data_IF_125786067023
#
_entry.id   IF_125786067023
#
_cell.length_a   1.000
_cell.length_b   1.000
_cell.length_c   1.000
_cell.angle_alpha   90.00
_cell.angle_beta   90.00
_cell.angle_gamma   90.00
#
_symmetry.space_group_name_H-M   'P 1'
#
loop_
_entity.id
_entity.type
_entity.pdbx_description
1 polymer ?
#
# COMPACT_ATOMS: atom_id res chain seq x y z
N UNK A 1 5.40 -28.69 13.28
CA UNK A 1 5.87 -28.12 11.92
C UNK A 1 5.05 -27.58 11.00
N UNK A 2 4.19 -26.78 10.46
CA UNK A 2 2.95 -27.23 9.32
C UNK A 2 3.90 -25.95 8.70
N UNK A 3 4.30 -26.39 6.99
CA UNK A 3 5.13 -25.56 6.43
C UNK A 3 4.14 -25.07 5.16
N UNK A 4 3.43 -24.03 5.76
CA UNK A 4 2.44 -22.90 5.75
C UNK A 4 3.57 -22.44 3.90
N UNK A 5 2.97 -22.80 2.96
CA UNK A 5 3.51 -22.43 1.58
C UNK A 5 3.37 -21.00 1.28
N UNK A 6 4.70 -20.23 1.60
CA UNK A 6 4.78 -18.48 1.21
C UNK A 6 4.67 -18.77 -0.09
N UNK A 7 3.55 -18.24 -0.72
CA UNK A 7 3.36 -18.14 -1.99
C UNK A 7 3.76 -16.34 -2.45
N UNK A 8 5.15 -15.93 -3.28
CA UNK A 8 5.41 -14.99 -3.60
C UNK A 8 4.68 -14.30 -4.06
N UNK A 9 4.77 -13.24 -4.31
CA UNK A 9 4.10 -12.24 -5.13
C UNK A 9 3.75 -12.43 -6.54
N UNK A 10 4.66 -12.80 -7.04
CA UNK A 10 5.67 -13.62 -8.28
C UNK A 10 4.38 -14.69 -8.42
N UNK A 11 4.25 -15.49 -8.10
CA UNK A 11 3.51 -16.74 -8.04
C UNK A 11 2.41 -16.64 -7.83
N UNK A 12 1.84 -15.77 -7.14
CA UNK A 12 0.34 -15.45 -6.69
C UNK A 12 -0.03 -14.35 -8.83
N UNK A 13 0.63 -13.46 -9.16
CA UNK A 13 0.39 -12.90 -10.33
C UNK A 13 0.55 -13.81 -11.37
N UNK A 14 1.69 -14.78 -11.73
CA UNK A 14 1.37 -15.84 -12.58
C UNK A 14 0.63 -16.60 -12.44
N UNK A 15 0.18 -17.10 -11.40
CA UNK A 15 -1.16 -18.06 -10.68
C UNK A 15 -2.27 -17.39 -12.13
N UNK A 16 -2.37 -16.10 -11.93
CA UNK A 16 -4.04 -15.46 -11.63
C UNK A 16 -3.40 -14.88 -13.01
N UNK A 17 -2.62 -14.94 -14.33
CA UNK A 17 -2.82 -14.48 -15.18
C UNK A 17 -2.62 -16.04 -16.28
N UNK A 18 -2.28 -17.22 -15.81
CA UNK A 18 -2.26 -18.74 -16.00
C UNK A 18 -3.56 -18.96 -16.09
N UNK A 19 -4.30 -18.61 -14.70
CA UNK A 19 -5.70 -18.54 -14.82
C UNK A 19 -6.68 -17.89 -16.11
N UNK A 20 -6.49 -16.96 -16.48
CA UNK A 20 -6.84 -15.94 -17.50
C UNK A 20 -6.56 -16.61 -18.52
N UNK A 21 -5.55 -17.05 -19.40
CA UNK A 21 -5.22 -17.65 -20.15
C UNK A 21 -5.90 -19.24 -20.51
N UNK A 22 -5.94 -20.00 -19.27
CA UNK A 22 -6.24 -20.87 -19.39
C UNK A 22 -7.96 -20.96 -19.95
N UNK A 23 -8.92 -19.58 -19.18
CA UNK A 23 -10.06 -19.55 -19.35
C UNK A 23 -10.35 -19.08 -20.94
N UNK A 24 -9.30 -18.45 -21.61
CA UNK A 24 -8.81 -17.92 -22.74
C UNK A 24 -9.11 -18.77 -23.57
N UNK A 25 -7.62 -20.17 -23.23
CA UNK A 25 -7.90 -21.02 -24.18
C UNK A 25 -9.00 -22.16 -24.52
N UNK A 26 -9.70 -22.11 -22.80
CA UNK A 26 -11.22 -23.31 -23.34
C UNK A 26 -12.04 -22.55 -24.14
N UNK A 27 -11.99 -21.09 -24.19
CA UNK A 27 -13.36 -20.80 -24.66
C UNK A 27 -12.81 -20.61 -26.21
N UNK A 28 -11.36 -20.68 -26.53
CA UNK A 28 -11.19 -20.74 -27.98
C UNK A 28 -11.03 -21.58 -28.68
N UNK A 29 -10.65 -23.12 -27.60
CA UNK A 29 -11.15 -24.22 -28.47
C UNK A 29 -12.67 -24.34 -28.86
N UNK A 30 -13.93 -24.01 -27.62
CA UNK A 30 -15.04 -24.11 -27.91
C UNK A 30 -15.42 -23.17 -28.60
N UNK A 31 -15.06 -22.03 -29.01
CA UNK A 31 -15.44 -21.07 -30.36
C UNK A 31 -15.13 -21.85 -31.61
N UNK A 32 -13.61 -22.26 -31.83
CA UNK A 32 -12.95 -23.24 -32.71
C UNK A 32 -14.20 -24.73 -33.22
N UNK A 33 -14.31 -25.34 -31.99
CA UNK A 33 -15.17 -26.50 -32.14
C UNK A 33 -16.25 -25.91 -32.82
N UNK A 34 -17.28 -24.77 -32.11
CA UNK A 34 -18.35 -24.90 -32.88
C UNK A 34 -18.87 -23.84 -34.31
N UNK A 35 -17.48 -23.28 -34.81
CA UNK A 35 -17.41 -22.85 -35.89
C UNK A 35 -16.77 -23.85 -36.99
N UNK A 36 -16.71 -25.14 -36.62
CA UNK A 36 -16.87 -26.97 -37.60
C UNK A 36 -18.30 -27.15 -37.63
N UNK A 37 -19.18 -26.84 -36.69
CA UNK A 37 -20.58 -26.99 -36.33
C UNK A 37 -20.74 -26.62 -37.48
N UNK A 38 -20.98 -24.93 -37.50
CA UNK A 38 -21.27 -24.42 -38.61
C UNK A 38 -20.95 -24.72 -40.41
N UNK A 39 -19.77 -24.65 -40.20
CA UNK A 39 -19.04 -25.27 -41.63
C UNK A 39 -19.88 -26.32 -42.37
N UNK A 40 -20.32 -27.24 -41.55
CA UNK A 40 -20.87 -28.88 -42.17
C UNK A 40 -22.53 -28.19 -42.26
N UNK A 41 -23.24 -27.42 -41.14
CA UNK A 41 -24.36 -27.15 -42.13
C UNK A 41 -24.68 -25.71 -43.46
N UNK A 42 -24.01 -25.16 -43.23
CA UNK A 42 -23.71 -24.43 -44.36
C UNK A 42 -23.30 -25.04 -45.44
N UNK A 43 -22.66 -26.27 -45.55
CA UNK A 43 -22.30 -26.91 -46.89
C UNK A 43 -23.56 -27.59 -47.45
N UNK A 44 -24.67 -27.91 -46.09
CA UNK A 44 -25.57 -29.10 -46.45
C UNK A 44 -26.48 -28.07 -46.88
N UNK A 45 -26.37 -26.66 -46.66
CA UNK A 45 -27.21 -25.43 -47.08
C UNK A 45 -27.29 -25.48 -48.51
N UNK A 46 -26.04 -25.21 -49.27
CA UNK A 46 -25.28 -24.99 -50.12
C UNK A 46 -25.84 -25.81 -50.93
N UNK A 47 -25.83 -27.60 -50.93
CA UNK A 47 -26.20 -28.50 -51.40
C UNK A 47 -27.93 -29.03 -51.82
N UNK A 48 -28.33 -28.00 -51.02
CA UNK A 48 -30.11 -27.83 -50.83
C UNK A 48 -30.26 -27.03 -51.87
N UNK A 49 -29.49 -25.68 -52.48
CA UNK A 49 -29.90 -25.17 -52.98
C UNK A 49 -29.14 -25.15 -54.37
N UNK A 50 -28.39 -25.81 -54.52
CA UNK A 50 -28.23 -26.45 -56.19
C UNK A 50 -29.33 -27.36 -56.24
N UNK A 51 -29.79 -28.25 -56.01
CA UNK A 51 -31.14 -29.07 -56.12
C UNK A 51 -31.89 -28.29 -56.60
N UNK A 52 -32.45 -27.20 -56.22
CA UNK A 52 -33.38 -26.04 -56.24
C UNK A 52 -33.11 -25.28 -57.59
N UNK A 53 -31.70 -25.36 -57.68
CA UNK A 53 -31.33 -24.49 -59.12
C UNK A 53 -31.15 -25.86 -60.11
N UNK A 54 -30.90 -26.83 -60.04
CA UNK A 54 -31.23 -27.43 -60.76
C UNK A 54 -32.85 -28.30 -61.50
N UNK A 55 -33.92 -28.08 -60.37
CA UNK A 55 -34.69 -28.23 -61.01
C UNK A 55 -35.55 -26.84 -61.74
N UNK A 56 -35.11 -25.42 -61.26
CA UNK A 56 -35.39 -24.48 -62.39
C UNK A 56 -34.80 -24.51 -63.51
N UNK A 57 -33.59 -25.68 -63.77
CA UNK A 57 -33.38 -25.85 -65.30
C UNK A 57 -33.99 -26.23 -65.41
N UNK A 58 -34.26 -27.60 -64.99
CA UNK A 58 -35.57 -28.72 -65.73
C UNK A 58 -36.39 -28.19 -66.41
N UNK A 59 -36.94 -26.87 -65.33
CA UNK A 59 -38.43 -26.27 -66.25
C UNK A 59 -38.22 -25.42 -67.29
N UNK A 60 -36.82 -24.64 -66.66
CA UNK A 60 -36.69 -23.73 -68.52
C UNK A 60 -36.55 -24.47 -69.40
N UNK A 61 -35.79 -25.96 -69.35
CA UNK A 61 -35.76 -26.85 -70.69
C UNK A 61 -37.03 -27.18 -71.08
N UNK A 62 -37.84 -27.49 -70.29
CA UNK A 62 -39.18 -28.26 -70.71
C UNK A 62 -39.83 -27.12 -71.30
N UNK A 63 -39.84 -25.84 -70.89
CA UNK A 63 -40.85 -24.82 -71.48
C UNK A 63 -39.78 -24.25 -72.98
N UNK A 64 -38.40 -24.19 -72.78
CA UNK A 64 -37.71 -24.22 -74.24
C UNK A 64 -38.48 -25.18 -75.06
N UNK A 65 -38.22 -26.69 -74.91
CA UNK A 65 -39.06 -27.54 -75.63
C UNK A 65 -40.24 -27.36 -76.24
N UNK A 66 -41.10 -27.43 -75.50
CA UNK A 66 -42.72 -27.14 -75.55
C UNK A 66 -42.55 -25.58 -76.83
N UNK A 67 -41.83 -24.61 -76.43
CA UNK A 67 -42.35 -23.47 -77.54
C UNK A 67 -41.05 -23.67 -78.36
N UNK A 68 -40.64 -24.46 -78.72
CA UNK A 68 -39.75 -24.94 -79.75
C UNK A 68 -40.88 -25.50 -80.40
N UNK A 69 -41.46 -26.69 -80.15
CA UNK A 69 -42.34 -27.53 -80.73
C UNK A 69 -43.96 -26.67 -81.05
N UNK A 70 -44.12 -25.44 -80.08
CA UNK A 70 -45.34 -24.72 -80.71
C UNK A 70 -44.55 -23.70 -82.02
N UNK A 71 -43.37 -23.26 -82.33
CA UNK A 71 -43.02 -22.67 -83.07
C UNK A 71 -42.93 -23.48 -84.09
N UNK A 72 -42.54 -24.60 -84.34
CA UNK A 72 -41.99 -25.08 -85.49
C UNK A 72 -43.53 -26.09 -86.03
N UNK A 73 -44.73 -26.13 -85.20
CA UNK A 73 -45.96 -26.32 -86.03
C UNK A 73 -46.15 -25.29 -87.04
N UNK A 74 -46.26 -23.87 -86.34
CA UNK A 74 -46.63 -22.55 -86.76
C UNK A 74 -46.03 -22.08 -88.13
N UNK A 75 -44.19 -22.34 -88.12
CA UNK A 75 -43.38 -21.58 -88.84
C UNK A 75 -42.47 -22.57 -89.34
N UNK A 76 -42.60 -22.75 -90.50
CA UNK A 76 -41.89 -23.16 -91.59
C UNK A 76 -40.11 -23.22 -91.49
N UNK A 77 -40.06 -22.46 -91.65
CA UNK A 77 -38.40 -21.86 -90.83
C UNK A 77 -38.06 -21.87 -89.30
N UNK A 78 -38.89 -22.32 -88.97
CA UNK A 78 -38.20 -22.70 -87.27
C UNK A 78 -38.47 -24.54 -87.41
N UNK A 79 -38.35 -25.08 -88.55
CA UNK A 79 -38.49 -26.41 -88.53
C UNK A 79 -36.96 -26.97 -88.68
N UNK A 80 -35.84 -26.10 -89.45
CA UNK A 80 -34.69 -26.48 -89.47
C UNK A 80 -33.71 -26.72 -87.94
N UNK A 81 -33.03 -27.70 -87.98
CA UNK A 81 -32.49 -27.82 -87.19
C UNK A 81 -33.42 -28.83 -86.04
N UNK A 82 -34.57 -28.53 -85.71
CA UNK A 82 -36.02 -28.57 -84.52
C UNK A 82 -35.38 -30.35 -83.69
N UNK A 83 -35.38 -31.35 -84.53
CA UNK A 83 -35.42 -32.68 -83.63
C UNK A 83 -33.71 -32.44 -83.06
N UNK A 84 -32.50 -32.13 -83.47
CA UNK A 84 -31.05 -31.54 -82.70
C UNK A 84 -31.35 -30.54 -81.46
N UNK A 85 -32.53 -29.37 -81.39
CA UNK A 85 -32.71 -28.73 -80.27
C UNK A 85 -33.67 -29.77 -79.57
N UNK A 86 -34.51 -30.46 -79.54
CA UNK A 86 -35.35 -31.34 -78.45
C UNK A 86 -34.41 -32.32 -78.23
N UNK A 87 -33.14 -32.64 -79.38
CA UNK A 87 -32.60 -34.01 -78.86
C UNK A 87 -31.44 -33.36 -77.42
N UNK A 88 -30.94 -31.92 -77.45
CA UNK A 88 -30.51 -31.51 -77.29
C UNK A 88 -30.93 -31.51 -75.94
N UNK A 89 -32.03 -30.52 -75.53
CA UNK A 89 -32.66 -30.26 -74.18
C UNK A 89 -33.57 -31.66 -73.43
N UNK A 90 -33.55 -32.76 -74.63
CA UNK A 90 -34.28 -33.88 -73.62
C UNK A 90 -32.64 -34.42 -72.87
N UNK A 91 -31.14 -34.56 -73.11
CA UNK A 91 -30.21 -35.08 -73.05
C UNK A 91 -29.78 -33.98 -71.57
N UNK A 92 -29.75 -32.66 -71.89
CA UNK A 92 -29.66 -31.74 -70.69
C UNK A 92 -30.62 -32.07 -69.59
N UNK A 93 -31.99 -32.48 -69.59
CA UNK A 93 -33.03 -32.73 -68.50
C UNK A 93 -32.81 -34.32 -68.18
N UNK A 94 -32.70 -35.05 -68.74
CA UNK A 94 -32.07 -36.63 -68.65
C UNK A 94 -30.98 -35.90 -67.86
N UNK A 95 -29.64 -35.54 -68.20
CA UNK A 95 -28.90 -35.40 -67.18
C UNK A 95 -29.10 -35.03 -65.77
N UNK A 96 -29.93 -33.75 -65.82
CA UNK A 96 -29.92 -33.24 -64.49
C UNK A 96 -31.02 -34.15 -63.99
N UNK A 97 -31.97 -35.51 -64.28
CA UNK A 97 -33.03 -36.24 -63.10
C UNK A 97 -31.73 -37.04 -62.79
N UNK A 98 -30.62 -37.59 -63.65
CA UNK A 98 -29.78 -38.59 -63.45
C UNK A 98 -29.16 -37.82 -62.14
N UNK A 99 -28.68 -36.44 -61.72
CA UNK A 99 -27.52 -35.74 -60.48
C UNK A 99 -28.96 -36.31 -59.96
N UNK A 100 -30.25 -35.34 -59.87
CA UNK A 100 -31.32 -35.62 -58.84
C UNK A 100 -31.08 -36.72 -58.17
N UNK A 101 -31.32 -37.90 -58.74
CA UNK A 101 -31.62 -39.00 -57.85
C UNK A 101 -30.68 -39.56 -57.70
N UNK A 102 -29.53 -39.05 -58.02
CA UNK A 102 -27.82 -39.49 -56.77
C UNK A 102 -27.90 -38.90 -55.27
N UNK A 103 -28.55 -37.81 -55.67
CA UNK A 103 -28.36 -36.28 -55.07
C UNK A 103 -29.57 -36.14 -53.64
N UNK A 104 -30.77 -36.67 -54.15
CA UNK A 104 -31.48 -36.68 -53.05
C UNK A 104 -32.19 -37.99 -52.67
N UNK A 105 -32.95 -38.05 -51.34
CA UNK A 105 -33.06 -39.27 -50.79
C UNK A 105 -34.51 -39.53 -50.22
N UNK A 106 -35.12 -40.08 -49.55
CA UNK A 106 -36.59 -40.42 -49.21
C UNK A 106 -37.70 -39.98 -50.20
N UNK A 107 -38.14 -39.05 -49.28
CA UNK A 107 -39.39 -37.94 -50.48
C UNK A 107 -38.99 -37.46 -51.48
N UNK A 108 -38.14 -36.90 -51.46
CA UNK A 108 -37.24 -36.21 -52.57
C UNK A 108 -37.05 -37.25 -53.87
N UNK A 109 -36.46 -37.94 -53.93
CA UNK A 109 -35.96 -39.15 -54.20
C UNK A 109 -37.88 -39.76 -55.03
N UNK A 110 -38.33 -40.07 -54.52
CA UNK A 110 -39.73 -40.68 -54.82
C UNK A 110 -40.26 -39.58 -56.09
N UNK A 111 -39.98 -38.31 -55.49
CA UNK A 111 -40.65 -37.34 -56.16
C UNK A 111 -39.48 -36.83 -57.48
N UNK A 112 -38.19 -36.90 -57.58
CA UNK A 112 -37.67 -37.16 -59.07
C UNK A 112 -37.81 -38.68 -59.49
N UNK A 113 -38.20 -39.35 -59.06
CA UNK A 113 -38.27 -40.44 -59.99
C UNK A 113 -39.58 -40.91 -60.83
N UNK A 114 -40.77 -40.14 -60.30
CA UNK A 114 -41.59 -39.64 -60.46
C UNK A 114 -41.94 -38.65 -61.56
N UNK A 115 -41.50 -37.69 -61.63
CA UNK A 115 -41.13 -36.54 -62.81
C UNK A 115 -39.94 -37.28 -64.09
N UNK A 116 -39.27 -37.67 -63.44
CA UNK A 116 -38.01 -38.77 -64.52
C UNK A 116 -39.05 -39.43 -65.31
N UNK A 117 -39.50 -40.41 -64.30
CA UNK A 117 -40.46 -40.89 -65.06
C UNK A 117 -42.06 -40.68 -66.34
N UNK A 118 -42.25 -39.40 -65.78
CA UNK A 118 -42.99 -38.96 -66.68
C UNK A 118 -42.57 -37.81 -67.77
N UNK A 119 -41.44 -38.00 -67.71
CA UNK A 119 -40.63 -37.14 -68.93
C UNK A 119 -39.95 -38.45 -69.97
N UNK A 120 -39.81 -39.35 -69.55
CA UNK A 120 -39.48 -40.33 -70.11
C UNK A 120 -40.77 -40.68 -70.83
N UNK A 121 -41.92 -41.11 -70.58
CA UNK A 121 -43.40 -41.45 -70.85
C UNK A 121 -43.83 -40.41 -71.74
N UNK A 122 -43.18 -38.76 -71.66
CA UNK A 122 -43.67 -37.90 -72.30
C UNK A 122 -42.68 -37.94 -74.18
N UNK A 123 -41.23 -38.81 -74.04
CA UNK A 123 -40.68 -39.07 -75.30
C UNK A 123 -40.75 -39.33 -76.62
N UNK A 124 -42.32 -40.45 -76.72
CA UNK A 124 -42.90 -41.36 -77.78
C UNK A 124 -43.90 -40.31 -78.16
N UNK A 125 -44.19 -39.44 -77.60
CA UNK A 125 -45.46 -38.40 -77.97
C UNK A 125 -44.81 -37.03 -78.59
N UNK A 126 -43.52 -36.99 -77.92
CA UNK A 126 -42.38 -35.59 -78.76
C UNK A 126 -42.12 -36.05 -80.12
N UNK A 127 -41.53 -37.55 -80.23
CA UNK A 127 -41.17 -38.08 -81.48
C UNK A 127 -42.36 -38.27 -82.21
N UNK A 128 -43.22 -38.48 -82.23
CA UNK A 128 -44.79 -38.25 -83.10
C UNK A 128 -45.04 -36.99 -83.58
N UNK A 129 -44.57 -36.15 -82.18
CA UNK A 129 -44.93 -34.30 -82.97
C UNK A 129 -44.08 -34.14 -84.09
N UNK A 130 -42.58 -34.53 -83.82
CA UNK A 130 -41.70 -34.28 -84.79
C UNK A 130 -41.81 -34.62 -86.07
N UNK A 131 -41.94 -36.37 -85.95
CA UNK A 131 -42.69 -36.93 -87.29
C UNK A 131 -43.18 -35.92 -88.57
N UNK A 132 -44.73 -35.82 -87.27
CA UNK A 132 -45.25 -35.33 -87.88
C UNK A 132 -45.33 -33.50 -88.58
N UNK A 133 -44.69 -32.92 -87.84
CA UNK A 133 -43.97 -31.37 -88.29
C UNK A 133 -43.28 -31.28 -89.47
N UNK A 134 -42.44 -32.67 -89.62
CA UNK A 134 -41.68 -33.05 -90.53
C UNK A 134 -42.15 -33.63 -92.03
N UNK A 135 -43.41 -34.75 -92.39
CA UNK A 135 -44.15 -34.96 -92.70
C UNK A 135 -45.12 -34.00 -93.14
N UNK A 136 -45.21 -32.24 -93.02
CA UNK A 136 -46.01 -31.87 -93.29
C UNK A 136 -47.32 -31.35 -92.79
N UNK A 137 -47.46 -32.63 -92.00
CA UNK A 137 -48.59 -32.84 -90.91
C UNK A 137 -49.09 -31.59 -89.83
N UNK A 138 -48.90 -30.59 -89.94
CA UNK A 138 -48.82 -29.52 -88.95
C UNK A 138 -50.34 -29.30 -88.13
N UNK A 139 -51.64 -29.37 -89.29
CA UNK A 139 -52.48 -29.49 -87.88
C UNK A 139 -52.73 -30.44 -87.34
N UNK A 140 -52.48 -31.16 -87.43
CA UNK A 140 -52.11 -32.98 -86.44
C UNK A 140 -51.49 -32.83 -85.69
N UNK A 141 -50.06 -32.26 -85.57
CA UNK A 141 -49.15 -31.93 -85.11
C UNK A 141 -49.88 -30.84 -83.90
N UNK A 142 -50.30 -29.79 -83.93
CA UNK A 142 -51.00 -28.93 -83.43
C UNK A 142 -52.14 -29.52 -82.23
N UNK A 143 -52.98 -30.35 -83.00
CA UNK A 143 -53.81 -31.33 -82.20
C UNK A 143 -53.70 -32.38 -81.25
N UNK A 144 -52.17 -32.85 -81.70
CA UNK A 144 -51.30 -33.41 -80.54
C UNK A 144 -50.81 -32.33 -79.82
N UNK A 145 -49.90 -31.40 -79.90
CA UNK A 145 -49.73 -30.63 -78.57
C UNK A 145 -50.25 -29.67 -78.01
N UNK A 146 -51.51 -29.74 -78.63
CA UNK A 146 -52.58 -29.43 -77.20
C UNK A 146 -53.14 -30.35 -76.71
N UNK A 147 -53.52 -31.11 -76.78
CA UNK A 147 -53.68 -32.53 -76.09
C UNK A 147 -52.71 -33.30 -75.16
N UNK A 148 -51.72 -32.98 -75.84
CA UNK A 148 -50.27 -33.16 -74.54
C UNK A 148 -50.31 -31.96 -73.59
N UNK A 149 -50.66 -30.71 -73.89
CA UNK A 149 -50.80 -29.66 -72.82
C UNK A 149 -51.37 -29.76 -71.83
N UNK A 150 -52.84 -30.36 -72.31
CA UNK A 150 -53.94 -30.90 -71.77
C UNK A 150 -53.94 -32.24 -70.54
N UNK A 151 -52.82 -32.73 -70.64
CA UNK A 151 -52.69 -34.72 -70.20
C UNK A 151 -51.16 -34.23 -69.36
N UNK A 152 -50.05 -34.89 -70.59
CA UNK A 152 -48.64 -35.27 -69.78
C UNK A 152 -47.91 -34.10 -69.68
N UNK A 153 -48.30 -33.35 -70.15
CA UNK A 153 -47.20 -32.01 -69.71
C UNK A 153 -47.41 -31.14 -68.48
N UNK A 154 -48.76 -31.02 -68.45
CA UNK A 154 -49.51 -30.61 -67.14
C UNK A 154 -49.15 -31.47 -65.96
N UNK A 155 -48.95 -33.05 -66.27
CA UNK A 155 -48.85 -33.94 -65.15
C UNK A 155 -47.25 -33.58 -64.49
N UNK A 156 -46.55 -33.85 -65.56
CA UNK A 156 -45.19 -33.60 -65.33
C UNK A 156 -44.86 -32.46 -64.82
N UNK A 157 -45.42 -31.29 -65.06
CA UNK A 157 -45.49 -29.66 -64.79
C UNK A 157 -45.79 -29.83 -63.36
N UNK A 158 -46.56 -30.56 -63.01
CA UNK A 158 -47.38 -31.07 -61.41
C UNK A 158 -46.44 -31.46 -60.60
N UNK A 159 -45.77 -32.34 -61.30
CA UNK A 159 -44.86 -33.70 -60.24
C UNK A 159 -43.72 -32.77 -60.49
N UNK A 160 -43.16 -32.01 -61.31
CA UNK A 160 -41.46 -31.35 -61.05
C UNK A 160 -42.40 -29.83 -59.89
N UNK A 161 -43.42 -29.10 -60.36
CA UNK A 161 -43.80 -28.40 -59.29
C UNK A 161 -43.53 -28.67 -57.55
N UNK A 162 -44.31 -29.87 -57.49
CA UNK A 162 -44.57 -30.45 -56.00
C UNK A 162 -42.71 -31.17 -55.72
N UNK A 163 -41.94 -31.61 -56.74
CA UNK A 163 -40.51 -31.59 -56.35
C UNK A 163 -40.13 -30.27 -56.15
N UNK A 164 -40.34 -28.76 -56.96
CA UNK A 164 -39.67 -27.67 -56.42
C UNK A 164 -39.88 -26.93 -55.29
N UNK A 165 -41.08 -27.25 -54.99
CA UNK A 165 -41.92 -27.15 -53.57
C UNK A 165 -41.30 -27.73 -52.55
N UNK A 166 -41.60 -29.42 -52.40
CA UNK A 166 -40.41 -29.95 -51.76
C UNK A 166 -38.48 -29.62 -51.21
N UNK A 167 -38.05 -29.35 -52.52
CA UNK A 167 -36.64 -28.39 -52.67
C UNK A 167 -36.72 -27.52 -51.53
N UNK A 168 -37.55 -26.39 -52.26
CA UNK A 168 -37.87 -24.89 -51.69
C UNK A 168 -37.88 -25.09 -50.09
N UNK A 169 -38.60 -25.83 -49.30
CA UNK A 169 -39.30 -26.07 -48.50
C UNK A 169 -38.29 -26.59 -47.46
N UNK A 170 -37.24 -27.86 -48.07
CA UNK A 170 -35.99 -28.21 -47.61
C UNK A 170 -35.10 -27.43 -46.99
N UNK A 171 -34.53 -26.41 -48.20
CA UNK A 171 -33.27 -25.55 -48.24
C UNK A 171 -34.03 -23.67 -47.53
N UNK A 172 -35.33 -23.71 -47.40
CA UNK A 172 -35.87 -22.93 -46.31
C UNK A 172 -35.57 -23.43 -45.06
N UNK A 173 -35.75 -24.65 -44.69
CA UNK A 173 -35.69 -24.86 -43.08
C UNK A 173 -34.06 -25.02 -43.45
N UNK A 174 -33.25 -25.69 -43.75
CA UNK A 174 -32.20 -25.93 -43.76
C UNK A 174 -31.38 -24.16 -43.30
N UNK A 175 -31.61 -23.26 -44.28
CA UNK A 175 -31.14 -22.22 -44.21
C UNK A 175 -31.87 -21.62 -42.56
N UNK A 176 -32.92 -21.94 -42.39
CA UNK A 176 -33.35 -20.83 -41.14
C UNK A 176 -32.53 -21.83 -39.84
N UNK A 177 -32.41 -23.04 -39.71
CA UNK A 177 -32.00 -23.96 -38.46
C UNK A 177 -30.39 -23.26 -38.67
N UNK A 178 -29.59 -22.62 -39.83
CA UNK A 178 -28.00 -22.66 -40.04
C UNK A 178 -27.69 -21.46 -39.31
N UNK A 179 -28.88 -20.36 -39.53
CA UNK A 179 -29.23 -18.92 -39.22
C UNK A 179 -29.12 -18.86 -37.64
N UNK A 180 -30.30 -19.59 -37.26
CA UNK A 180 -30.22 -19.61 -35.75
C UNK A 180 -29.50 -20.31 -34.98
N UNK A 181 -28.84 -21.12 -35.33
CA UNK A 181 -27.90 -22.19 -34.79
C UNK A 181 -26.03 -21.10 -35.04
N UNK A 182 -25.79 -20.09 -36.08
CA UNK A 182 -25.01 -19.28 -36.30
C UNK A 182 -25.46 -18.32 -35.19
N UNK A 183 -26.12 -17.80 -34.57
CA UNK A 183 -26.99 -17.04 -33.78
C UNK A 183 -26.57 -17.33 -32.24
N UNK A 184 -26.96 -17.86 -32.42
CA UNK A 184 -26.94 -19.06 -30.60
C UNK A 184 -25.34 -19.53 -30.39
N UNK A 185 -24.52 -19.86 -31.35
CA UNK A 185 -22.97 -19.70 -31.19
C UNK A 185 -22.46 -18.31 -31.07
N UNK A 186 -22.20 -17.47 -31.85
CA UNK A 186 -22.34 -16.35 -31.15
C UNK A 186 -22.25 -15.36 -30.12
N UNK A 187 -23.45 -15.30 -29.96
CA UNK A 187 -23.94 -15.44 -28.17
C UNK A 187 -23.52 -16.01 -27.19
N UNK A 188 -22.93 -17.42 -27.61
CA UNK A 188 -22.52 -17.99 -26.60
C UNK A 188 -21.09 -17.60 -26.34
N UNK A 189 -20.37 -17.42 -27.76
CA UNK A 189 -18.40 -17.40 -27.74
C UNK A 189 -18.91 -15.79 -27.01
N UNK A 190 -19.39 -14.34 -27.51
CA UNK A 190 -19.54 -13.39 -26.79
C UNK A 190 -19.58 -13.23 -25.39
N UNK A 191 -20.85 -14.24 -24.83
CA UNK A 191 -21.07 -14.23 -23.71
C UNK A 191 -20.16 -14.93 -22.90
N UNK A 192 -19.14 -15.78 -23.32
CA UNK A 192 -18.02 -16.19 -22.83
C UNK A 192 -16.82 -15.45 -22.69
N UNK A 193 -17.00 -15.01 -23.28
CA UNK A 193 -15.61 -14.15 -23.71
C UNK A 193 -15.97 -12.53 -22.86
N UNK A 194 -17.11 -12.43 -22.42
CA UNK A 194 -17.30 -11.43 -21.23
C UNK A 194 -17.16 -11.83 -20.31
N UNK A 195 -17.47 -13.03 -19.43
CA UNK A 195 -17.38 -13.40 -18.40
C UNK A 195 -15.92 -13.45 -18.07
N UNK A 196 -15.33 -14.32 -18.92
CA UNK A 196 -13.96 -14.00 -18.56
C UNK A 196 -13.20 -13.09 -18.58
N UNK A 197 -13.50 -11.93 -19.08
CA UNK A 197 -13.52 -10.36 -19.39
C UNK A 197 -13.19 -9.98 -17.49
N UNK A 198 -14.72 -10.70 -17.14
CA UNK A 198 -15.37 -10.10 -15.46
C UNK A 198 -14.47 -10.56 -14.41
N UNK A 199 -14.42 -11.41 -14.89
CA UNK A 199 -13.40 -12.69 -13.81
C UNK A 199 -11.77 -12.22 -14.00
N UNK A 200 -11.42 -11.75 -14.91
CA UNK A 200 -10.16 -11.29 -15.16
C UNK A 200 -10.01 -9.82 -14.76
N UNK A 201 -10.77 -9.08 -14.41
CA UNK A 201 -11.22 -7.66 -14.02
C UNK A 201 -10.95 -8.12 -12.64
N UNK A 202 -12.39 -8.69 -12.64
CA UNK A 202 -12.36 -8.74 -10.99
C UNK A 202 -10.91 -9.76 -9.88
N UNK A 203 -10.46 -10.26 -10.37
CA UNK A 203 -9.20 -11.13 -10.02
C UNK A 203 -8.05 -10.18 -9.91
N UNK A 204 -7.79 -9.82 -11.41
CA UNK A 204 -7.03 -8.22 -11.02
C UNK A 204 -7.01 -7.36 -9.71
N UNK A 205 -8.26 -6.57 -9.94
CA UNK A 205 -8.43 -5.67 -8.32
C UNK A 205 -8.56 -6.69 -7.18
N UNK A 206 -8.92 -7.82 -7.22
CA UNK A 206 -8.52 -8.23 -5.77
C UNK A 206 -7.22 -8.79 -5.67
N UNK A 207 -6.26 -9.19 -6.24
CA UNK A 207 -4.60 -8.88 -5.82
C UNK A 207 -4.13 -7.77 -6.06
N UNK A 208 -4.77 -6.52 -6.82
CA UNK A 208 -3.99 -5.28 -6.75
C UNK A 208 -4.78 -4.43 -5.30
N UNK A 209 -5.36 -5.22 -4.87
CA UNK A 209 -5.63 -4.58 -3.61
C UNK A 209 -5.49 -5.12 -2.45
N UNK A 210 -5.18 -6.51 -2.80
CA UNK A 210 -4.19 -7.05 -1.78
C UNK A 210 -2.66 -6.45 -1.54
N UNK A 211 -2.10 -6.17 -2.49
CA UNK A 211 -0.88 -5.89 -2.64
C UNK A 211 -0.59 -4.30 -2.20
N UNK A 212 -1.24 -3.23 -2.86
CA UNK A 212 -1.69 -2.06 -2.44
C UNK A 212 -2.00 -2.06 -1.08
N UNK A 213 -2.52 -2.72 -0.30
CA UNK A 213 -3.30 -2.79 1.48
C UNK A 213 -1.85 -2.33 1.86
N UNK A 214 -1.13 -3.27 1.81
CA UNK A 214 -0.21 -4.01 2.66
C UNK A 214 1.33 -3.05 2.30
N UNK A 215 1.22 -2.51 0.92
CA UNK A 215 2.11 -1.15 0.60
C UNK A 215 1.94 -0.05 1.37
N UNK A 216 0.73 0.30 1.00
CA UNK A 216 0.26 1.43 1.87
C UNK A 216 0.48 1.60 3.50
N UNK A 217 0.32 0.40 3.81
CA UNK A 217 0.48 0.25 5.49
C UNK A 217 1.85 0.59 5.73
N UNK A 218 2.79 -0.51 5.01
CA UNK A 218 4.22 -0.09 5.55
C UNK A 218 4.49 1.62 4.95
N UNK A 219 4.42 2.15 3.95
CA UNK A 219 5.07 3.35 3.78
C UNK A 219 4.06 4.37 4.46
N UNK A 220 3.00 4.10 4.90
CA UNK A 220 2.50 5.15 6.31
C UNK A 220 3.01 4.58 7.33
N UNK A 221 3.88 4.00 8.03
CA UNK A 221 4.38 3.64 8.86
C UNK A 221 5.55 3.99 8.69
N UNK A 222 6.47 3.89 7.84
CA UNK A 222 7.63 4.84 7.07
C UNK A 222 7.60 6.55 6.93
N UNK A 223 6.62 6.70 6.91
CA UNK A 223 6.05 8.19 7.15
C UNK A 223 6.19 8.72 8.42
N UNK A 224 5.30 8.21 9.39
CA UNK A 224 5.32 8.63 10.94
C UNK A 224 6.53 8.59 11.61
N UNK A 225 7.28 7.07 11.20
CA UNK A 225 8.55 6.82 11.74
C UNK A 225 9.23 8.18 11.68
N UNK A 226 9.68 8.39 10.38
CA UNK A 226 10.22 10.09 9.84
C UNK A 226 9.68 11.16 10.46
N UNK A 227 8.50 11.32 11.27
CA UNK A 227 7.87 12.51 11.67
C UNK A 227 7.97 12.42 13.26
N UNK A 228 8.80 11.23 13.72
CA UNK A 228 9.31 10.76 15.07
C UNK A 228 8.36 9.91 15.80
N UNK A 229 7.29 9.64 15.04
CA UNK A 229 6.07 9.25 15.84
C UNK A 229 6.20 7.42 15.45
N UNK A 230 7.39 6.62 16.67
CA UNK A 230 6.70 5.70 16.81
C UNK A 230 6.48 4.34 17.42
N UNK A 231 4.44 5.11 17.80
CA UNK A 231 3.97 4.43 18.62
C UNK A 231 3.13 3.50 17.18
N UNK A 232 3.55 2.99 16.10
CA UNK A 232 2.64 2.46 15.38
C UNK A 232 3.19 1.27 15.31
N UNK A 233 2.18 0.68 14.54
CA UNK A 233 1.69 -1.38 14.65
C UNK A 233 1.18 -1.71 13.14
N UNK A 234 2.26 -2.41 12.74
CA UNK A 234 2.10 -2.86 11.23
C UNK A 234 1.37 -4.06 11.76
N UNK A 235 -0.23 -4.68 11.20
CA UNK A 235 -0.57 -5.95 11.20
C UNK A 235 -1.03 -6.04 9.79
N UNK A 236 -0.15 -7.20 9.51
CA UNK A 236 0.02 -7.53 8.02
C UNK A 236 -0.46 -8.92 8.32
N UNK A 237 -1.33 -9.69 7.48
CA UNK A 237 -1.51 -10.86 6.93
C UNK A 237 -1.20 -11.70 6.01
N UNK A 238 -0.65 -11.01 5.11
CA UNK A 238 0.25 -11.20 4.03
C UNK A 238 1.43 -12.17 4.63
N UNK A 239 1.37 -13.47 3.79
CA UNK A 239 2.21 -14.31 3.61
C UNK A 239 3.20 -14.36 2.60
N UNK A 240 4.21 -12.74 1.97
CA UNK A 240 4.67 -13.03 1.14
C UNK A 240 5.93 -12.26 1.03
N UNK A 241 6.03 -11.70 0.30
CA UNK A 241 7.36 -10.59 0.46
C UNK A 241 7.13 -9.26 0.72
N UNK A 242 5.89 -8.90 0.91
CA UNK A 242 5.40 -7.53 1.60
C UNK A 242 5.07 -7.59 3.24
N UNK A 243 4.67 -8.86 3.23
CA UNK A 243 4.40 -9.45 4.47
C UNK A 243 5.64 -9.51 5.51
N UNK A 244 6.86 -10.30 4.72
CA UNK A 244 8.45 -10.12 5.00
C UNK A 244 9.28 -8.63 5.69
N UNK A 245 8.75 -8.06 4.39
CA UNK A 245 9.15 -6.13 4.57
C UNK A 245 8.35 -5.59 5.65
N UNK A 246 6.98 -5.57 5.79
CA UNK A 246 6.32 -5.46 7.28
C UNK A 246 6.51 -6.17 8.52
N UNK A 247 7.14 -7.06 8.72
CA UNK A 247 7.55 -7.99 9.48
C UNK A 247 9.15 -7.02 10.46
N UNK A 248 10.11 -7.21 8.88
CA UNK A 248 11.49 -6.07 9.10
C UNK A 248 10.92 -4.89 9.88
N UNK A 249 10.06 -4.06 9.20
CA UNK A 249 9.65 -2.52 9.63
C UNK A 249 9.18 -2.61 11.30
N UNK A 250 8.17 -3.48 11.08
CA UNK A 250 7.65 -3.61 12.58
C UNK A 250 8.50 -4.21 13.44
N UNK A 251 10.10 -4.96 13.48
CA UNK A 251 10.88 -5.43 14.29
C UNK A 251 11.77 -3.45 14.43
N UNK A 252 11.90 -3.17 13.47
CA UNK A 252 12.75 -1.68 13.24
C UNK A 252 11.49 -0.76 14.21
N UNK A 253 10.13 -0.96 13.99
CA UNK A 253 9.40 0.30 15.20
C UNK A 253 9.90 -0.58 16.11
N UNK A 254 9.75 -1.85 17.00
CA UNK A 254 10.11 -2.06 18.23
C UNK A 254 10.80 -1.80 18.81
N UNK A 255 12.01 -1.85 18.05
CA UNK A 255 13.37 -1.59 18.74
C UNK A 255 13.15 0.03 18.59
N UNK A 256 13.28 1.21 17.98
CA UNK A 256 12.73 1.80 18.49
C UNK A 256 12.23 2.65 19.77
N UNK A 257 10.84 1.79 19.71
CA UNK A 257 9.95 2.17 20.90
C UNK A 257 10.86 1.76 21.96
N UNK A 258 12.03 0.94 21.79
CA UNK A 258 12.29 0.61 23.18
C UNK A 258 13.66 1.30 23.21
N UNK A 259 14.58 2.19 22.41
CA UNK A 259 14.73 3.46 22.50
C UNK A 259 14.48 4.53 22.48
N UNK A 260 13.12 4.44 22.28
CA UNK A 260 12.89 5.93 23.53
C UNK A 260 11.98 5.97 24.65
N UNK A 261 12.06 4.67 25.04
CA UNK A 261 11.30 4.05 26.83
C UNK A 261 12.71 4.47 26.98
N UNK A 262 13.85 3.93 27.03
CA UNK A 262 15.04 3.91 27.52
C UNK A 262 15.17 5.31 27.67
N UNK A 263 15.62 6.29 26.81
CA UNK A 263 15.71 7.81 26.36
C UNK A 263 14.47 8.20 27.48
N UNK A 264 13.77 7.96 27.55
CA UNK A 264 12.39 8.59 29.03
C UNK A 264 12.64 8.27 30.15
N UNK A 265 13.22 7.20 30.48
CA UNK A 265 13.62 6.48 31.63
C UNK A 265 14.71 7.05 32.50
N UNK A 266 15.86 7.50 31.44
CA UNK A 266 17.12 8.33 31.12
C UNK A 266 16.98 9.71 31.96
N UNK A 267 16.08 10.25 30.83
CA UNK A 267 15.87 11.92 31.10
C UNK A 267 14.88 11.80 32.72
N UNK A 268 14.36 11.03 32.61
CA UNK A 268 13.68 11.00 34.66
C UNK A 268 14.29 10.35 35.46
N UNK A 269 15.94 10.51 35.21
CA UNK A 269 16.83 10.16 36.03
C UNK A 269 17.09 8.64 36.80
N UNK A 270 16.42 7.90 35.82
CA UNK A 270 16.73 6.22 35.77
C UNK A 270 17.32 6.11 35.61
N UNK A 271 18.93 5.60 35.52
CA UNK A 271 20.13 5.05 35.69
C UNK A 271 20.27 3.85 35.86
N UNK A 272 19.17 2.82 36.00
CA UNK A 272 19.37 1.45 36.12
C UNK A 272 19.12 0.97 34.77
N UNK A 273 18.32 1.60 34.08
CA UNK A 273 17.90 0.98 32.46
C UNK A 273 19.40 0.46 32.27
N UNK A 274 19.22 -0.69 31.06
CA UNK A 274 20.32 -1.44 30.64
C UNK A 274 19.63 -1.49 28.98
N UNK A 275 20.07 -0.92 28.36
CA UNK A 275 20.28 -0.64 26.63
C UNK A 275 21.63 -1.59 26.63
N UNK A 276 21.07 -2.89 25.78
CA UNK A 276 21.91 -4.28 25.36
C UNK A 276 21.84 -4.07 23.74
N UNK A 277 22.60 -3.16 23.33
CA UNK A 277 23.19 -4.02 21.62
C UNK A 277 22.71 -4.72 20.84
N UNK A 278 21.75 -4.71 20.17
CA UNK A 278 21.62 -5.44 18.77
C UNK A 278 22.82 -6.59 18.36
N UNK A 279 23.39 -5.70 18.12
CA UNK A 279 24.94 -5.98 17.44
C UNK A 279 25.66 -5.46 17.99
N UNK A 280 27.12 -5.35 16.76
CA UNK A 280 28.74 -4.56 16.91
C UNK A 280 28.01 -3.38 15.84
N UNK A 281 27.13 -3.54 15.15
CA UNK A 281 26.22 -2.28 14.36
C UNK A 281 25.16 -1.52 14.70
N UNK A 282 25.04 -1.78 15.95
CA UNK A 282 24.03 -1.22 16.40
C UNK A 282 24.35 0.27 17.22
N UNK A 283 24.25 0.88 16.08
CA UNK A 283 24.97 2.46 16.78
C UNK A 283 24.20 3.07 17.89
N UNK A 284 22.76 2.98 17.65
CA UNK A 284 22.37 3.69 18.74
C UNK A 284 22.45 2.81 20.24
N UNK A 285 22.04 1.61 20.31
CA UNK A 285 22.72 0.71 21.39
C UNK A 285 23.52 0.84 21.66
N UNK A 286 25.09 0.97 21.24
CA UNK A 286 26.31 1.43 21.65
C UNK A 286 26.10 2.66 22.23
N UNK A 287 25.88 3.61 21.59
CA UNK A 287 25.47 5.31 22.00
C UNK A 287 25.02 5.15 23.41
N UNK A 288 24.18 4.54 23.55
CA UNK A 288 23.03 5.01 24.68
C UNK A 288 23.52 4.04 25.73
N UNK A 289 24.24 3.13 25.77
CA UNK A 289 25.29 1.98 26.72
C UNK A 289 26.00 2.86 27.23
N UNK A 290 26.93 3.62 26.45
CA UNK A 290 27.74 4.42 26.87
C UNK A 290 27.68 5.50 27.73
N UNK A 291 26.56 6.26 26.93
CA UNK A 291 25.82 7.39 27.40
C UNK A 291 25.30 7.12 28.96
N UNK A 292 24.60 6.11 29.07
CA UNK A 292 24.46 5.58 30.86
C UNK A 292 25.46 5.10 31.25
N UNK A 293 26.84 4.43 31.07
CA UNK A 293 28.08 4.79 31.76
C UNK A 293 28.66 6.09 32.06
N UNK A 294 28.66 7.02 30.82
CA UNK A 294 28.80 8.19 31.41
C UNK A 294 28.51 9.02 32.47
N UNK A 295 27.03 8.94 32.12
CA UNK A 295 25.79 9.54 33.43
C UNK A 295 26.18 9.16 34.65
N UNK A 296 26.21 7.82 35.07
CA UNK A 296 26.77 7.18 36.29
C UNK A 296 27.81 7.57 36.71
N UNK A 297 29.12 7.66 36.19
CA UNK A 297 30.41 8.14 36.18
C UNK A 297 30.29 9.49 36.91
N UNK A 298 29.60 10.80 35.98
CA UNK A 298 29.28 12.14 36.24
C UNK A 298 28.72 12.41 37.52
N UNK A 299 27.75 11.45 37.81
CA UNK A 299 26.93 11.06 39.34
C UNK A 299 27.08 11.04 40.43
N UNK A 300 28.17 9.84 40.56
CA UNK A 300 29.07 9.54 41.24
C UNK A 300 30.35 10.39 41.46
N UNK A 301 31.14 10.99 40.51
CA UNK A 301 31.84 11.89 40.70
C UNK A 301 31.54 13.44 41.46
N UNK A 302 30.09 13.81 40.88
CA UNK A 302 29.53 14.71 41.97
C UNK A 302 29.26 14.59 43.10
N UNK A 303 28.74 13.41 43.40
CA UNK A 303 28.50 13.08 44.79
C UNK A 303 29.61 13.02 45.97
N UNK A 304 30.83 12.11 45.08
CA UNK A 304 32.36 12.62 45.90
C UNK A 304 32.77 13.91 46.03
N UNK A 305 32.25 14.47 45.41
CA UNK A 305 33.08 16.18 45.06
C UNK A 305 31.95 16.80 45.84
N UNK A 306 30.42 16.77 46.23
CA UNK A 306 30.12 17.82 47.32
C UNK A 306 30.65 16.89 48.70
N UNK A 307 30.50 15.23 48.84
CA UNK A 307 31.19 14.99 50.67
C UNK A 307 32.51 15.53 50.75
N UNK A 308 33.43 15.76 49.90
CA UNK A 308 34.52 16.52 49.98
C UNK A 308 34.40 17.56 50.69
N UNK A 309 33.19 18.37 49.96
CA UNK A 309 33.17 20.10 50.45
C UNK A 309 32.51 19.95 51.65
N UNK A 310 31.44 18.94 52.15
CA UNK A 310 30.80 19.26 52.79
C UNK A 310 32.23 18.81 54.10
N UNK A 311 32.93 17.84 54.17
CA UNK A 311 34.16 17.44 55.02
C UNK A 311 35.36 18.84 55.23
N UNK A 312 35.43 19.56 54.22
CA UNK A 312 36.60 20.64 53.83
C UNK A 312 35.91 21.90 54.64
N UNK A 313 34.35 22.01 54.75
CA UNK A 313 33.42 23.08 54.69
C UNK A 313 33.69 22.89 56.40
N UNK A 314 33.24 21.71 56.94
CA UNK A 314 33.17 21.16 58.69
C UNK A 314 33.99 21.58 59.55
N UNK A 315 35.50 21.27 58.47
CA UNK A 315 36.91 21.17 58.95
C UNK A 315 37.06 22.87 58.90
N UNK A 316 36.56 23.35 58.24
CA UNK A 316 36.73 24.95 58.00
C UNK A 316 36.02 25.42 59.00
N UNK A 317 34.74 25.67 59.93
CA UNK A 317 34.00 25.94 60.67
C UNK A 317 34.35 25.00 62.22
N UNK A 318 34.88 24.15 61.96
CA UNK A 318 35.59 23.76 63.27
C UNK A 318 36.97 24.77 63.62
N UNK A 319 37.60 24.84 62.81
CA UNK A 319 38.57 25.43 63.41
C UNK A 319 38.76 27.28 63.36
N UNK A 320 38.01 27.61 62.64
CA UNK A 320 37.20 28.93 63.33
C UNK A 320 36.70 29.15 64.80
N UNK A 321 35.56 28.41 65.09
CA UNK A 321 35.09 28.01 66.17
C UNK A 321 36.31 27.76 67.39
N UNK A 322 37.49 27.00 66.76
CA UNK A 322 38.78 27.04 68.00
C UNK A 322 39.26 28.12 68.00
N UNK A 323 39.73 28.64 67.32
CA UNK A 323 40.30 29.79 66.94
C UNK A 323 39.31 31.40 67.95
N UNK A 324 38.00 31.06 68.07
CA UNK A 324 37.48 31.93 68.64
C UNK A 324 37.42 31.85 70.26
N UNK A 325 37.47 30.32 70.29
CA UNK A 325 37.62 29.99 72.18
C UNK A 325 39.15 30.51 72.56
N UNK A 326 40.33 29.86 71.62
CA UNK A 326 41.34 30.46 72.26
C UNK A 326 41.45 31.88 72.65
N UNK A 327 40.95 32.70 71.54
CA UNK A 327 41.16 34.36 72.45
C UNK A 327 40.27 34.35 73.07
N UNK A 328 39.42 34.00 73.38
CA UNK A 328 38.60 34.38 74.04
C UNK A 328 39.17 33.83 75.51
N UNK A 329 39.38 32.60 75.81
CA UNK A 329 39.94 32.17 76.78
C UNK A 329 41.44 33.30 76.86
N UNK A 330 42.52 32.73 76.62
CA UNK A 330 43.46 33.53 76.54
C UNK A 330 43.25 34.87 77.05
N UNK A 331 42.01 35.79 76.75
CA UNK A 331 41.83 37.54 76.99
C UNK A 331 41.62 36.95 78.49
N UNK A 332 40.99 36.60 78.72
CA UNK A 332 40.28 36.45 80.54
C UNK A 332 41.48 36.05 81.60
N UNK A 333 42.47 34.92 80.82
CA UNK A 333 43.68 34.37 81.87
C UNK A 333 44.73 35.32 81.79
N UNK A 334 44.69 35.53 80.38
CA UNK A 334 45.90 37.48 80.33
C UNK A 334 45.15 38.94 81.40
N UNK A 335 43.98 38.40 81.32
CA UNK A 335 43.37 39.99 81.97
C UNK A 335 43.59 39.98 83.87
N UNK A 336 43.56 38.84 84.07
CA UNK A 336 43.29 38.73 85.49
C UNK A 336 44.33 39.22 86.46
N UNK A 337 46.05 38.19 85.60
CA UNK A 337 47.09 38.97 86.52
C UNK A 337 47.92 40.42 86.05
N UNK A 338 47.12 41.08 84.75
CA UNK A 338 47.64 41.94 84.36
C UNK A 338 46.86 43.17 85.17
N UNK A 339 45.67 42.79 85.54
CA UNK A 339 44.74 43.62 86.59
C UNK A 339 45.00 43.62 87.63
N UNK A 340 45.77 42.48 88.24
CA UNK A 340 46.48 42.35 89.43
C UNK A 340 48.14 43.48 89.33
N UNK A 341 48.77 43.05 88.87
CA UNK A 341 50.16 43.56 88.46
C UNK A 341 49.65 45.38 88.36
N UNK A 342 48.35 45.84 87.81
CA UNK A 342 47.84 46.88 87.66
C UNK A 342 47.86 47.93 88.84
N UNK A 343 47.08 46.94 89.85
CA UNK A 343 46.17 47.26 91.04
C UNK A 343 47.44 47.58 92.17
N UNK A 344 48.37 46.28 92.08
CA UNK A 344 49.21 46.33 93.19
C UNK A 344 50.47 47.25 92.90
N UNK A 345 50.50 47.85 91.52
CA UNK A 345 51.62 48.67 91.20
C UNK A 345 51.15 50.00 91.47
N UNK A 346 49.82 50.27 91.54
CA UNK A 346 49.03 51.35 91.46
C UNK A 346 48.92 51.63 92.56
N UNK A 347 48.91 50.81 94.02
CA UNK A 347 49.05 50.64 95.12
C UNK A 347 49.98 50.96 95.94
N UNK A 348 51.08 50.84 95.09
CA UNK A 348 52.64 51.08 95.78
C UNK A 348 52.94 52.38 95.34
N UNK A 349 52.59 52.98 93.96
CA UNK A 349 52.61 54.54 93.10
C UNK A 349 51.90 55.04 94.22
N UNK A 350 50.82 54.90 94.75
CA UNK A 350 49.97 55.45 95.37
C UNK A 350 50.09 55.80 96.63
N UNK A 351 51.64 55.04 97.25
CA UNK A 351 51.60 55.37 98.88
C UNK A 351 51.00 54.70 99.31
N UNK A 352 49.98 53.63 99.23
CA UNK A 352 49.25 52.99 100.39
C UNK A 352 50.58 51.43 101.20
N UNK A 353 51.45 51.22 100.47
CA UNK A 353 52.28 50.19 100.78
C UNK A 353 53.56 51.13 101.47
N UNK A 354 53.64 52.26 101.83
CA UNK A 354 54.75 52.83 102.06
C UNK A 354 54.74 54.28 100.93
N UNK A 355 55.96 54.99 101.57
CA UNK A 355 56.13 56.06 100.96
C UNK A 355 57.26 55.58 99.67
N UNK A 356 57.01 56.65 98.74
CA UNK A 356 57.98 56.16 97.44
C UNK A 356 58.52 57.31 97.02
N UNK A 357 60.12 57.03 96.81
CA UNK A 357 60.63 58.31 96.07
C UNK A 357 60.44 58.75 94.57
N UNK A 358 61.41 59.91 94.41
CA UNK A 358 60.75 60.66 92.73
C UNK A 358 61.43 58.96 91.36
N UNK A 359 62.36 58.72 91.84
CA UNK A 359 62.90 57.46 91.20
C UNK A 359 62.10 56.13 90.50
N UNK A 360 60.71 55.97 92.29
CA UNK A 360 60.50 54.52 92.18
C UNK A 360 59.12 55.03 91.66
N UNK A 361 58.73 56.31 91.82
CA UNK A 361 57.52 56.75 91.04
C UNK A 361 57.36 56.89 89.71
N UNK A 362 58.30 57.35 89.21
CA UNK A 362 58.58 56.98 87.67
C UNK A 362 58.67 56.11 86.97
N UNK A 363 59.41 54.85 87.54
CA UNK A 363 59.44 53.84 87.40
C UNK A 363 57.93 52.65 87.38
N UNK A 364 57.22 53.30 88.56
CA UNK A 364 55.88 52.48 88.85
C UNK A 364 54.90 53.23 87.64
N UNK A 365 55.00 54.68 87.50
CA UNK A 365 54.35 54.80 86.48
C UNK A 365 54.47 54.53 84.75
N UNK A 366 55.68 54.41 84.47
CA UNK A 366 55.64 53.14 83.56
C UNK A 366 55.29 51.91 83.21
N UNK A 367 55.50 51.24 84.25
CA UNK A 367 54.73 50.07 84.57
C UNK A 367 53.15 49.87 84.68
N UNK A 368 52.55 50.61 85.26
CA UNK A 368 50.94 51.13 85.02
C UNK A 368 51.37 51.31 83.25
N UNK A 369 51.19 52.45 82.71
CA UNK A 369 51.38 52.90 81.78
C UNK A 369 51.19 51.50 81.22
N UNK A 370 52.44 50.76 80.99
CA UNK A 370 52.59 49.67 80.04
C UNK A 370 51.21 48.79 80.21
N UNK A 371 51.22 48.11 81.76
CA UNK A 371 50.18 47.67 81.81
C UNK A 371 48.61 47.66 81.39
N UNK A 372 48.38 48.62 81.33
CA UNK A 372 46.83 49.83 80.68
C UNK A 372 47.58 49.43 79.15
N UNK A 373 48.26 49.66 78.43
CA UNK A 373 48.30 49.57 76.94
C UNK A 373 48.10 48.26 76.49
N UNK A 374 49.10 47.47 77.46
CA UNK A 374 48.72 45.96 77.02
C UNK A 374 47.15 45.30 77.46
N UNK A 375 46.87 45.80 78.28
CA UNK A 375 45.33 45.25 78.21
C UNK A 375 44.47 45.78 77.43
N UNK A 376 44.62 47.28 77.04
CA UNK A 376 43.92 47.89 75.49
C UNK A 376 44.06 47.13 74.66
N UNK A 377 45.23 46.45 74.06
CA UNK A 377 45.49 45.97 73.01
C UNK A 377 45.05 44.04 72.88
N UNK A 378 45.38 43.40 74.09
CA UNK A 378 44.16 42.77 74.19
C UNK A 378 42.44 42.66 74.14
N UNK A 379 41.89 44.00 74.28
CA UNK A 379 40.77 44.04 74.54
C UNK A 379 40.35 44.13 73.22
N UNK A 380 41.27 45.02 72.22
CA UNK A 380 40.56 45.29 70.63
C UNK A 380 41.18 43.86 69.62
N UNK A 381 41.91 43.23 70.39
CA UNK A 381 42.31 41.85 69.85
C UNK A 381 41.08 41.28 69.79
N UNK A 382 40.64 40.78 71.51
CA UNK A 382 39.68 40.22 71.59
C UNK A 382 37.62 40.95 70.73
N UNK A 383 37.59 42.24 70.91
CA UNK A 383 36.29 42.64 69.96
C UNK A 383 36.53 42.77 68.32
N UNK A 384 37.84 42.63 67.97
CA UNK A 384 38.10 42.25 66.26
C UNK A 384 37.57 41.12 66.39
N UNK A 385 37.80 39.52 67.35
CA UNK A 385 37.69 38.05 67.25
C UNK A 385 36.34 37.92 67.35
N UNK A 386 35.72 39.01 68.25
CA UNK A 386 33.79 38.67 68.31
C UNK A 386 33.22 39.54 66.89
N UNK A 387 34.17 40.30 66.11
CA UNK A 387 33.55 41.05 65.23
C UNK A 387 33.77 39.74 63.81
N UNK A 388 35.17 39.20 63.87
CA UNK A 388 34.80 38.44 62.77
C UNK A 388 34.14 36.89 63.08
N UNK A 389 34.07 36.36 64.63
CA UNK A 389 32.78 35.89 64.27
C UNK A 389 31.48 35.67 65.00
N UNK A 390 31.30 36.95 63.93
CA UNK A 390 30.05 37.38 64.29
C UNK A 390 28.97 37.25 66.16
N UNK A 391 30.21 37.44 66.79
CA UNK A 391 29.76 37.08 68.23
C UNK A 391 29.13 38.95 69.07
N UNK A 392 29.78 39.78 68.17
CA UNK A 392 29.25 40.98 68.73
C UNK A 392 28.40 41.40 67.96
N UNK A 393 27.40 41.81 69.74
CA UNK A 393 25.65 42.06 69.53
C UNK A 393 25.99 43.50 69.22
N UNK A 394 24.85 44.35 68.09
CA UNK A 394 24.93 46.00 68.59
C UNK A 394 23.54 46.31 68.93
N UNK A 395 23.57 47.27 70.27
CA UNK A 395 21.97 47.20 70.98
C UNK A 395 21.87 48.48 69.81
N UNK A 396 20.61 48.78 69.40
CA UNK A 396 19.94 49.75 69.38
C UNK A 396 19.21 50.64 70.10
N UNK A 397 19.86 51.81 70.66
CA UNK A 397 18.94 52.51 71.71
C UNK A 397 18.80 54.09 71.42
N UNK A 398 17.91 55.04 71.53
CA UNK A 398 17.32 56.53 71.40
C UNK A 398 18.45 56.85 72.23
N UNK A 399 19.03 57.72 71.88
CA UNK A 399 20.08 58.49 72.95
C UNK A 399 20.02 60.44 72.61
N UNK A 400 20.29 61.10 73.46
CA UNK A 400 20.09 62.32 73.01
C UNK A 400 21.57 62.77 72.70
N UNK A 401 21.96 63.32 71.67
CA UNK A 401 22.88 63.49 70.69
C UNK A 401 23.70 64.74 71.86
N UNK A 402 23.31 65.72 72.12
CA UNK A 402 23.95 66.88 73.11
C UNK A 402 24.82 66.36 74.19
N UNK A 403 23.87 65.67 75.23
CA UNK A 403 24.20 65.30 76.51
C UNK A 403 25.55 64.26 76.03
N UNK A 404 25.05 63.10 74.53
CA UNK A 404 26.97 62.57 74.70
C UNK A 404 27.90 63.10 74.45
N UNK A 405 27.85 63.94 73.62
CA UNK A 405 28.67 64.69 73.28
C UNK A 405 29.31 65.90 74.33
N UNK A 406 28.82 66.14 75.49
CA UNK A 406 29.44 66.91 76.92
C UNK A 406 29.51 65.75 77.20
N UNK A 407 29.43 64.56 77.68
CA UNK A 407 29.43 63.46 78.31
C UNK A 407 31.29 63.18 77.85
N UNK A 408 31.27 63.42 76.41
CA UNK A 408 32.33 62.85 75.58
C UNK A 408 33.72 63.98 75.80
N UNK A 409 33.13 65.49 76.14
CA UNK A 409 33.94 66.24 76.07
C UNK A 409 34.31 66.54 77.76
N UNK A 410 33.36 66.76 78.54
CA UNK A 410 34.02 66.55 79.74
C UNK A 410 35.29 65.17 79.80
N UNK A 411 34.91 64.04 79.56
CA UNK A 411 35.81 63.19 79.70
C UNK A 411 37.25 62.84 79.29
N UNK A 412 37.10 64.07 77.92
CA UNK A 412 38.64 64.44 77.02
C UNK A 412 39.07 65.76 77.99
N UNK A 413 38.51 66.52 78.47
CA UNK A 413 39.00 67.73 78.76
C UNK A 413 39.73 66.91 80.30
N UNK A 414 38.92 65.94 81.04
CA UNK A 414 40.02 65.62 82.04
C UNK A 414 41.10 64.91 81.50
N UNK A 415 41.41 63.91 80.55
CA UNK A 415 42.37 63.61 80.12
C UNK A 415 43.64 64.03 79.58
N UNK A 416 42.85 65.71 78.93
CA UNK A 416 44.23 66.22 77.93
C UNK A 416 44.43 67.39 79.18
N UNK A 417 44.03 67.59 80.58
CA UNK A 417 44.17 68.65 81.41
C UNK A 417 45.56 68.37 81.72
N UNK A 418 46.46 67.39 82.28
CA UNK A 418 47.50 67.14 82.38
C UNK A 418 48.70 67.11 81.30
N UNK A 419 48.55 66.95 80.16
CA UNK A 419 49.24 66.96 79.14
C UNK A 419 50.09 68.30 78.27
N UNK A 420 51.00 68.48 78.17
CA UNK A 420 51.42 69.80 77.64
C UNK A 420 50.63 69.69 75.93
N UNK A 421 50.70 70.56 75.66
CA UNK A 421 49.86 71.01 73.90
C UNK A 421 50.78 71.26 73.69
#
# INVERSE_FOLDING_TARGET
MTHTFFLSIRTKLIFGYAIILLIMSVIMIYAISRLSDISELILINNQQSALSQDIVQVYLRLDDMKTTLSRAVNTIESRDGLYADIERYNTEVAAIFDQLETETTGEGLALVEEAHHLFHEWEPIRTEIIDLIENGRAFRASGLIRDLSDTHYNELFASINQLEDYLNAQSQQAFAESQATALLVQNTIIGAFMIAIILGALLGVFQARGIASTANEVARAAREISEGDVSQTIHTRANDELGQMADSVQQMIEYLKRMATAANQIAAGDLSVQVIPQSEYDVLGNAFSQMIVNLRQDIALRERNAERLREARDIAESANRAKTLFFSNISHELRTPINAIINFTGFVADGIYGEVNDEQQQTLQRVLSSGEHLLSLINDLLDLTKIESGMMRVFFEKFEVVSLFDEVIETAQVLVKDKPI
#
